data_IF_425183069215
#
_entry.id   IF_425183069215
#
_cell.length_a   1.000
_cell.length_b   1.000
_cell.length_c   1.000
_cell.angle_alpha   90.00
_cell.angle_beta   90.00
_cell.angle_gamma   90.00
#
_symmetry.space_group_name_H-M   'P 1'
#
loop_
_entity.id
_entity.type
_entity.pdbx_description
1 polymer ?
#
# COMPACT_ATOMS: atom_id res chain seq x y z
N UNK A 1 -25.47 7.44 16.39
CA UNK A 1 -25.31 6.21 15.87
C UNK A 1 -26.80 6.17 14.98
N UNK A 2 -27.02 6.34 13.42
CA UNK A 2 -27.86 5.32 13.04
C UNK A 2 -27.95 4.22 12.47
N UNK A 3 -28.61 3.44 13.44
CA UNK A 3 -28.71 1.65 12.53
C UNK A 3 -29.47 1.72 12.07
N UNK A 4 -29.19 1.16 11.05
CA UNK A 4 -29.92 1.04 9.51
C UNK A 4 -29.53 -0.37 8.89
N UNK A 5 -29.86 -1.74 8.77
CA UNK A 5 -30.19 -2.88 8.38
C UNK A 5 -28.16 -3.58 8.66
N UNK A 6 -28.37 -3.80 9.65
CA UNK A 6 -27.05 -4.48 10.41
C UNK A 6 -25.82 -3.60 10.60
N UNK A 7 -25.84 -2.07 10.09
CA UNK A 7 -24.55 -1.58 10.42
C UNK A 7 -24.90 -0.29 11.27
N UNK A 8 -23.85 -0.05 11.57
CA UNK A 8 -23.11 1.09 12.34
C UNK A 8 -22.71 2.25 12.18
N UNK A 9 -23.21 3.92 12.04
CA UNK A 9 -22.43 5.08 11.39
C UNK A 9 -22.66 5.40 12.23
N UNK A 10 -21.07 6.45 12.46
CA UNK A 10 -21.38 7.22 14.10
C UNK A 10 -22.07 8.84 13.28
N UNK A 11 -22.48 9.66 14.09
CA UNK A 11 -23.16 10.93 13.61
C UNK A 11 -22.23 11.69 13.31
N UNK A 12 -21.23 11.92 13.00
CA UNK A 12 -19.83 12.80 13.06
C UNK A 12 -19.35 12.08 11.43
N UNK A 13 -19.73 11.03 11.19
CA UNK A 13 -19.22 10.45 9.72
C UNK A 13 -20.06 11.10 8.46
N UNK A 14 -19.23 11.33 7.97
CA UNK A 14 -19.96 11.94 6.54
C UNK A 14 -19.36 10.84 5.42
N UNK A 15 -20.85 10.35 5.03
CA UNK A 15 -21.26 9.59 4.08
C UNK A 15 -21.19 10.23 2.80
N UNK A 16 -20.42 10.18 1.61
CA UNK A 16 -20.91 11.05 0.10
C UNK A 16 -22.24 10.24 -0.42
N UNK A 17 -22.04 10.90 -2.03
CA UNK A 17 -23.77 9.87 -3.00
C UNK A 17 -22.65 8.85 -2.86
N UNK A 18 -23.93 8.19 -3.24
CA UNK A 18 -23.75 6.60 -3.59
C UNK A 18 -22.69 5.57 -3.12
N UNK A 19 -22.61 5.91 -1.57
CA UNK A 19 -21.86 4.91 -0.71
C UNK A 19 -22.60 4.10 -0.43
N UNK A 20 -22.35 2.89 -0.56
CA UNK A 20 -22.70 1.41 0.15
C UNK A 20 -21.96 0.62 0.88
N UNK A 21 -23.11 0.16 2.14
CA UNK A 21 -22.10 -0.16 3.65
C UNK A 21 -23.15 -1.42 3.49
N UNK A 22 -21.70 -2.61 3.81
CA UNK A 22 -22.35 -4.05 3.87
C UNK A 22 -22.84 -4.27 5.44
N UNK A 23 -23.54 -4.84 5.40
CA UNK A 23 -23.74 -5.64 7.07
C UNK A 23 -22.49 -5.48 7.78
N UNK A 24 -23.07 -5.72 9.55
CA UNK A 24 -22.23 -5.50 10.49
C UNK A 24 -21.07 -4.66 10.28
N UNK A 25 -20.62 -3.79 9.66
CA UNK A 25 -19.93 -2.81 9.14
C UNK A 25 -20.13 -1.35 10.55
N UNK A 26 -18.61 -1.02 10.79
CA UNK A 26 -19.23 0.11 11.76
C UNK A 26 -17.98 0.93 11.10
N UNK A 27 -18.64 2.65 10.81
CA UNK A 27 -17.73 3.57 10.37
C UNK A 27 -18.27 4.37 11.92
N UNK A 28 -16.78 4.92 12.34
CA UNK A 28 -16.66 5.25 13.73
C UNK A 28 -16.42 6.96 13.05
N UNK A 29 -16.22 7.65 14.27
CA UNK A 29 -16.14 9.26 14.37
C UNK A 29 -15.41 9.70 13.50
N UNK A 30 -15.81 10.93 12.61
CA UNK A 30 -14.98 11.81 11.50
C UNK A 30 -14.13 11.07 10.48
N UNK A 31 -15.34 9.92 10.40
CA UNK A 31 -14.62 9.02 8.81
C UNK A 31 -15.50 9.50 8.27
N UNK A 32 -14.73 10.35 7.08
CA UNK A 32 -14.92 10.98 5.59
C UNK A 32 -15.05 9.67 4.56
N UNK A 33 -15.96 9.38 3.81
CA UNK A 33 -16.08 8.17 2.39
C UNK A 33 -16.84 8.98 1.47
N UNK A 34 -15.76 9.35 0.23
CA UNK A 34 -15.87 9.51 -1.16
C UNK A 34 -17.32 8.49 -1.48
N UNK A 35 -17.03 9.74 -2.95
CA UNK A 35 -18.38 9.04 -3.34
C UNK A 35 -18.76 7.54 -4.33
N UNK A 36 -19.36 6.84 -4.69
CA UNK A 36 -19.50 5.90 -5.22
C UNK A 36 -18.37 4.58 -4.53
N UNK A 37 -17.96 4.50 -3.14
CA UNK A 37 -17.31 3.95 -2.76
C UNK A 37 -18.33 2.63 -2.04
N UNK A 38 -18.10 1.58 -2.38
CA UNK A 38 -18.24 0.19 -1.73
C UNK A 38 -17.51 -0.21 -0.58
N UNK A 39 -18.03 -0.27 0.44
CA UNK A 39 -17.12 -1.09 1.86
C UNK A 39 -18.64 -2.23 2.27
N UNK A 40 -17.75 -3.61 1.52
CA UNK A 40 -18.42 -4.96 1.94
C UNK A 40 -18.72 -5.05 3.59
N UNK A 41 -19.26 -6.11 3.91
CA UNK A 41 -19.49 -6.62 5.37
C UNK A 41 -18.38 -6.65 6.21
N UNK A 42 -18.77 -7.02 7.84
CA UNK A 42 -17.74 -6.98 8.43
C UNK A 42 -16.75 -5.74 8.48
N UNK A 43 -16.55 -5.06 8.08
CA UNK A 43 -15.45 -3.92 7.63
C UNK A 43 -15.67 -2.75 9.04
N UNK A 44 -14.34 -2.80 9.47
CA UNK A 44 -14.53 -1.36 10.81
C UNK A 44 -13.68 -0.20 9.70
N UNK A 45 -14.09 0.89 9.95
CA UNK A 45 -13.22 2.01 9.12
C UNK A 45 -13.11 3.46 10.22
N UNK A 46 -12.07 4.04 10.79
CA UNK A 46 -11.86 4.49 11.82
C UNK A 46 -11.84 4.09 13.01
N UNK A 47 -11.19 2.82 13.13
CA UNK A 47 -10.84 2.64 14.50
C UNK A 47 -10.44 2.94 14.96
N UNK A 48 -10.19 3.36 16.23
CA UNK A 48 -9.92 4.40 17.36
C UNK A 48 -8.74 3.63 17.65
N UNK A 49 -7.52 4.57 17.47
CA UNK A 49 -5.92 3.79 18.55
C UNK A 49 -6.06 3.55 20.18
N UNK A 50 -4.98 3.19 20.34
CA UNK A 50 -4.93 2.63 21.80
C UNK A 50 -5.81 3.99 23.11
N UNK A 51 -5.36 4.97 22.14
CA UNK A 51 -5.45 6.56 23.31
C UNK A 51 -6.87 6.24 23.97
N UNK A 52 -8.12 6.00 22.68
CA UNK A 52 -9.33 5.79 23.52
C UNK A 52 -9.60 5.12 24.25
N UNK A 53 -8.72 4.21 25.02
CA UNK A 53 -9.13 3.84 26.22
C UNK A 53 -8.78 3.92 27.35
N UNK A 54 -7.66 5.47 27.22
CA UNK A 54 -7.26 5.84 28.51
C UNK A 54 -7.23 7.37 28.40
N UNK A 55 -7.83 7.98 28.00
CA UNK A 55 -7.99 9.27 27.53
C UNK A 55 -9.68 9.62 27.62
N UNK A 56 -10.22 10.17 28.44
CA UNK A 56 -11.44 10.51 28.38
C UNK A 56 -12.22 11.18 27.80
N UNK A 57 -11.11 12.44 26.72
CA UNK A 57 -11.23 13.71 25.74
C UNK A 57 -10.82 13.19 24.50
N UNK A 58 -10.49 11.62 24.37
CA UNK A 58 -10.19 11.33 23.45
C UNK A 58 -11.03 11.92 22.15
N UNK A 59 -10.35 12.19 20.55
CA UNK A 59 -10.88 12.84 19.70
C UNK A 59 -10.45 11.78 18.39
N UNK A 60 -11.84 10.87 18.18
CA UNK A 60 -11.05 10.00 17.12
C UNK A 60 -10.38 10.82 15.75
N UNK A 61 -8.83 10.71 15.59
CA UNK A 61 -8.61 11.53 14.07
C UNK A 61 -9.22 11.32 12.87
N UNK A 62 -9.29 12.52 11.91
CA UNK A 62 -10.07 12.61 10.44
C UNK A 62 -9.42 10.94 9.95
N UNK A 63 -10.19 10.08 8.99
CA UNK A 63 -10.08 9.40 8.78
C UNK A 63 -10.31 9.66 7.12
N UNK A 64 -9.94 9.18 6.29
CA UNK A 64 -10.46 9.78 4.65
C UNK A 64 -10.36 8.58 3.58
N UNK A 65 -11.51 7.85 3.42
CA UNK A 65 -11.56 6.91 2.04
C UNK A 65 -11.55 7.53 0.69
N UNK A 66 -10.81 7.81 -0.46
CA UNK A 66 -11.12 8.40 -1.38
C UNK A 66 -12.01 7.85 -2.40
N UNK A 67 -12.60 8.87 -3.08
CA UNK A 67 -14.01 8.10 -4.53
C UNK A 67 -13.59 7.09 -4.63
N UNK A 68 -14.65 5.91 -5.28
CA UNK A 68 -14.73 4.87 -6.35
C UNK A 68 -13.75 3.90 -5.29
N UNK A 69 -13.67 3.66 -4.38
CA UNK A 69 -13.04 2.96 -3.45
C UNK A 69 -13.63 1.59 -3.19
N UNK A 70 -13.02 0.63 -3.01
CA UNK A 70 -13.82 -0.95 -2.46
C UNK A 70 -12.80 -1.49 -1.36
N UNK A 71 -13.39 -1.48 -0.50
CA UNK A 71 -12.93 -2.08 0.59
C UNK A 71 -13.57 -3.28 1.37
N UNK A 72 -13.03 -4.09 0.95
CA UNK A 72 -13.69 -5.95 0.43
C UNK A 72 -13.44 -6.07 2.29
N UNK A 73 -14.34 -7.38 2.54
CA UNK A 73 -15.26 -7.64 3.72
C UNK A 73 -13.88 -8.04 4.76
N UNK A 74 -14.57 -7.90 6.35
CA UNK A 74 -13.45 -8.16 7.21
C UNK A 74 -12.55 -7.42 7.12
N UNK A 75 -11.83 -6.18 6.59
CA UNK A 75 -11.12 -5.11 6.40
C UNK A 75 -11.15 -4.10 7.84
N UNK A 76 -9.87 -3.63 8.26
CA UNK A 76 -10.27 -3.14 9.46
C UNK A 76 -9.31 -1.47 9.27
N UNK A 77 -10.12 -0.37 8.88
CA UNK A 77 -8.38 0.92 8.74
C UNK A 77 -8.55 1.50 10.18
N UNK A 78 -7.87 1.67 10.39
CA UNK A 78 -7.48 2.79 11.95
C UNK A 78 -7.94 4.61 11.69
N UNK A 79 -7.99 5.24 12.61
CA UNK A 79 -8.12 6.34 12.56
C UNK A 79 -7.00 7.09 11.98
N UNK A 80 -7.31 8.59 11.30
CA UNK A 80 -6.28 9.11 11.60
C UNK A 80 -5.12 9.20 9.83
N UNK A 81 -6.31 7.85 8.94
CA UNK A 81 -5.43 7.05 8.00
C UNK A 81 -5.97 7.94 6.66
N UNK A 82 -5.23 8.05 5.70
CA UNK A 82 -6.06 8.54 4.67
C UNK A 82 -5.73 8.29 3.24
N UNK A 83 -6.74 7.56 2.49
CA UNK A 83 -6.26 6.94 1.45
C UNK A 83 -6.88 7.54 -0.08
N UNK A 84 -6.08 7.44 -1.22
CA UNK A 84 -6.26 8.46 -2.11
C UNK A 84 -7.99 7.38 -3.24
N UNK A 85 -8.07 8.10 -4.25
CA UNK A 85 -9.22 7.85 -4.89
C UNK A 85 -8.94 6.23 -5.37
N UNK A 86 -10.00 5.77 -5.50
CA UNK A 86 -9.58 3.87 -6.06
C UNK A 86 -9.29 3.11 -5.27
N UNK A 87 -8.78 3.45 -4.22
CA UNK A 87 -7.93 2.39 -3.30
C UNK A 87 -9.18 1.33 -3.11
N UNK A 88 -8.38 0.36 -3.04
CA UNK A 88 -9.04 -1.51 -3.17
C UNK A 88 -7.94 -2.38 -2.05
N UNK A 89 -8.84 -2.66 -1.41
CA UNK A 89 -8.31 -3.78 -0.49
C UNK A 89 -8.76 -5.50 -0.55
N UNK A 90 -7.94 -6.24 -0.71
CA UNK A 90 -8.61 -7.71 0.11
C UNK A 90 -9.34 -7.93 1.18
N UNK A 91 -9.98 -9.48 1.16
CA UNK A 91 -10.52 -9.69 2.31
C UNK A 91 -9.62 -9.11 3.42
N UNK A 92 -10.14 -9.39 4.82
CA UNK A 92 -9.40 -9.51 6.16
C UNK A 92 -8.22 -8.09 6.29
N UNK A 93 -8.05 -7.62 5.44
CA UNK A 93 -6.77 -6.64 5.33
C UNK A 93 -6.64 -5.85 6.82
N UNK A 94 -5.98 -5.65 7.49
CA UNK A 94 -5.59 -4.03 8.55
C UNK A 94 -4.44 -3.66 8.35
N UNK A 95 -4.91 -2.19 8.75
CA UNK A 95 -4.01 -0.99 8.45
C UNK A 95 -4.35 0.28 9.54
N UNK A 96 -3.58 0.28 10.45
CA UNK A 96 -3.41 0.95 11.52
C UNK A 96 -2.93 2.47 11.17
N UNK A 97 -3.30 3.03 12.42
CA UNK A 97 -3.53 4.87 12.08
C UNK A 97 -2.22 5.57 11.09
N UNK A 98 -2.66 6.61 10.72
CA UNK A 98 -1.67 7.70 10.34
C UNK A 98 -0.99 6.74 9.52
N UNK A 99 -1.71 5.88 8.41
CA UNK A 99 -1.13 5.66 7.08
C UNK A 99 -1.56 6.26 5.99
N UNK A 100 -0.73 6.51 5.08
CA UNK A 100 -1.61 7.31 3.68
C UNK A 100 -0.84 6.79 2.82
N UNK A 101 -2.11 6.53 1.66
CA UNK A 101 -2.03 5.83 0.45
C UNK A 101 -2.79 6.88 -0.45
N UNK A 102 -1.32 6.79 -1.50
CA UNK A 102 -1.83 7.99 -3.32
C UNK A 102 -2.98 6.68 -3.91
N UNK A 103 -3.65 7.30 -4.99
CA UNK A 103 -4.76 6.84 -5.41
C UNK A 103 -4.19 5.60 -6.10
N UNK A 104 -5.52 4.23 -6.55
CA UNK A 104 -5.36 3.97 -7.28
C UNK A 104 -4.16 2.12 -6.49
N UNK A 105 -4.29 2.74 -5.03
CA UNK A 105 -3.33 1.58 -4.47
C UNK A 105 -4.28 0.00 -3.64
N UNK A 106 -3.67 -0.64 -4.08
CA UNK A 106 -4.41 -1.92 -3.93
C UNK A 106 -3.55 -2.66 -2.83
N UNK A 107 -4.65 -3.24 -1.86
CA UNK A 107 -3.56 -3.86 -0.46
C UNK A 107 -4.21 -5.34 -0.41
N UNK A 108 -3.74 -6.24 -1.18
CA UNK A 108 -4.05 -8.02 -1.01
C UNK A 108 -4.58 -8.44 0.54
N UNK A 109 -5.45 -9.20 0.77
CA UNK A 109 -5.76 -10.53 1.61
C UNK A 109 -5.21 -11.01 2.96
N UNK A 110 -5.65 -10.49 3.98
CA UNK A 110 -4.61 -10.81 4.83
C UNK A 110 -3.23 -9.97 4.76
N UNK A 111 -3.28 -8.51 4.41
CA UNK A 111 -1.73 -7.92 4.91
C UNK A 111 -2.19 -6.95 5.76
N UNK A 112 -0.80 -6.24 6.34
CA UNK A 112 -0.80 -6.26 7.88
C UNK A 112 0.04 -4.94 7.62
N UNK A 113 -0.35 -3.79 7.81
CA UNK A 113 0.15 -2.31 7.74
C UNK A 113 0.23 -1.69 9.32
N UNK A 114 1.43 -1.50 9.87
CA UNK A 114 1.47 -1.36 11.30
C UNK A 114 1.10 0.22 11.42
N UNK A 115 0.90 1.44 10.55
CA UNK A 115 0.64 2.71 10.62
C UNK A 115 1.91 3.59 10.37
N UNK A 116 1.96 4.86 10.69
CA UNK A 116 2.70 5.97 10.08
C UNK A 116 2.99 5.46 8.85
N UNK A 117 2.63 4.83 7.58
CA UNK A 117 3.19 4.30 6.91
C UNK A 117 3.10 5.20 5.50
N UNK A 118 4.09 5.66 4.27
CA UNK A 118 3.49 6.72 3.12
C UNK A 118 3.56 5.42 1.74
N UNK A 119 2.64 5.47 1.27
CA UNK A 119 2.86 4.67 0.22
C UNK A 119 2.63 5.53 -1.41
N UNK A 120 2.99 5.83 -2.33
CA UNK A 120 2.69 6.52 -3.86
C UNK A 120 1.62 6.36 -4.05
N UNK A 121 1.44 6.49 -5.23
CA UNK A 121 0.16 6.26 -6.23
C UNK A 121 0.59 4.08 -7.21
N UNK A 122 -0.60 4.27 -7.71
CA UNK A 122 -0.51 2.67 -7.77
C UNK A 122 -0.10 1.86 -7.39
N UNK A 123 0.57 1.88 -6.10
CA UNK A 123 1.17 0.67 -5.75
C UNK A 123 0.16 -0.45 -5.27
N UNK A 124 0.82 -2.05 -5.29
CA UNK A 124 0.39 -3.02 -5.37
C UNK A 124 0.43 -3.93 -4.58
N UNK A 125 -0.02 -4.47 -2.89
CA UNK A 125 0.35 -5.44 -2.00
C UNK A 125 -0.24 -6.32 -2.84
N UNK A 126 0.38 -7.46 -2.83
CA UNK A 126 -0.43 -8.63 -2.70
C UNK A 126 -0.78 -9.67 -1.12
N UNK A 127 -1.04 -10.49 -0.88
CA UNK A 127 -1.69 -11.33 0.04
C UNK A 127 -0.50 -11.37 0.96
N UNK A 128 -0.70 -11.46 2.26
CA UNK A 128 -0.31 -11.18 3.42
C UNK A 128 1.36 -11.02 3.37
N UNK A 129 1.26 -9.40 2.90
CA UNK A 129 2.22 -8.59 2.79
C UNK A 129 1.98 -7.81 4.57
N UNK A 130 3.54 -7.73 4.89
CA UNK A 130 4.08 -7.41 6.44
C UNK A 130 4.57 -5.67 6.39
N UNK A 131 4.02 -4.62 6.36
CA UNK A 131 4.54 -3.79 6.42
C UNK A 131 4.78 -3.14 8.16
N UNK A 132 5.87 -3.04 8.23
CA UNK A 132 6.49 -1.91 9.61
C UNK A 132 6.34 -1.11 9.31
N UNK A 133 5.89 0.13 10.76
CA UNK A 133 5.87 1.19 10.69
C UNK A 133 6.65 2.02 10.06
N UNK A 134 6.47 3.38 9.88
CA UNK A 134 7.66 4.10 9.03
C UNK A 134 8.38 3.59 7.91
N UNK A 135 8.06 2.89 7.27
CA UNK A 135 7.86 2.75 5.56
C UNK A 135 7.39 3.51 4.74
N UNK A 136 8.29 3.66 3.41
CA UNK A 136 8.11 4.92 2.49
C UNK A 136 8.26 4.40 1.16
N UNK A 137 7.23 4.13 0.51
CA UNK A 137 6.83 3.88 -1.00
C UNK A 137 6.75 4.46 -1.72
N UNK A 138 7.49 5.04 -2.85
CA UNK A 138 6.95 5.69 -4.16
C UNK A 138 5.81 5.26 -4.83
N UNK A 139 5.73 5.89 -5.91
CA UNK A 139 4.97 4.93 -6.95
C UNK A 139 4.96 3.89 -7.30
N UNK A 140 4.00 3.48 -8.19
CA UNK A 140 4.29 1.71 -8.81
C UNK A 140 4.94 1.11 -8.06
N UNK A 141 5.15 1.12 -6.78
CA UNK A 141 5.55 -0.28 -5.99
C UNK A 141 4.84 -1.35 -5.69
N UNK A 142 5.44 -2.35 -6.37
CA UNK A 142 4.27 -4.14 -6.42
C UNK A 142 5.44 -4.95 -5.27
N UNK A 143 4.56 -5.09 -4.41
CA UNK A 143 5.26 -5.81 -3.53
C UNK A 143 4.08 -7.06 -3.42
N UNK A 144 4.75 -8.48 -3.58
CA UNK A 144 4.56 -9.69 -3.97
C UNK A 144 4.23 -10.35 -2.69
N UNK A 145 3.52 -11.51 -2.36
CA UNK A 145 3.03 -12.50 -1.46
C UNK A 145 3.89 -12.73 -0.40
N UNK A 146 3.93 -12.56 1.04
CA UNK A 146 4.23 -12.75 2.14
C UNK A 146 5.83 -12.42 2.31
N UNK A 147 6.08 -10.78 2.02
CA UNK A 147 6.86 -9.86 1.85
C UNK A 147 6.68 -9.76 3.09
N UNK A 148 7.36 -9.27 3.78
CA UNK A 148 8.18 -8.27 5.17
C UNK A 148 9.01 -7.59 5.00
N UNK A 149 8.48 -6.41 5.69
CA UNK A 149 9.25 -5.12 5.94
C UNK A 149 9.51 -4.92 7.61
N UNK A 150 10.92 -4.24 7.97
CA UNK A 150 11.13 -4.33 9.17
C UNK A 150 11.91 -3.21 9.52
N UNK A 151 11.57 -3.00 10.96
CA UNK A 151 11.82 -1.32 11.31
C UNK A 151 12.30 -1.11 12.19
N UNK A 152 13.35 -2.23 13.43
CA UNK A 152 14.03 -2.01 14.78
C UNK A 152 15.53 -2.09 14.16
N UNK A 153 16.20 -2.08 14.24
CA UNK A 153 17.64 -2.38 13.63
C UNK A 153 18.67 -3.07 14.93
N UNK A 154 17.98 -2.84 16.33
CA UNK A 154 18.56 -3.31 17.42
C UNK A 154 17.44 -4.30 18.23
N UNK A 155 16.37 -5.11 18.07
CA UNK A 155 15.66 -5.61 18.58
C UNK A 155 15.72 -5.89 19.91
N UNK A 156 14.84 -5.63 21.05
CA UNK A 156 13.86 -4.57 21.07
C UNK A 156 14.60 -2.99 21.32
N UNK A 157 14.36 -2.34 20.58
CA UNK A 157 14.49 -0.88 20.51
C UNK A 157 13.24 -0.16 20.89
N UNK A 158 13.79 1.75 21.57
CA UNK A 158 12.47 2.32 20.89
C UNK A 158 13.31 3.30 19.77
N UNK A 159 14.20 2.59 18.90
CA UNK A 159 14.77 2.89 17.19
C UNK A 159 14.13 2.37 16.98
N UNK A 160 13.12 2.87 15.63
CA UNK A 160 12.73 2.20 14.60
C UNK A 160 12.48 3.09 13.81
N UNK A 161 13.29 2.59 12.60
CA UNK A 161 13.89 2.79 11.41
C UNK A 161 13.05 1.95 10.57
N UNK A 162 11.99 2.81 9.72
CA UNK A 162 11.48 1.87 8.58
C UNK A 162 12.30 1.95 6.92
N UNK A 163 12.12 1.57 5.75
CA UNK A 163 12.84 1.03 4.81
C UNK A 163 12.05 2.25 3.81
N UNK A 164 12.66 2.60 2.65
CA UNK A 164 12.25 2.98 1.53
C UNK A 164 12.62 2.18 0.39
N UNK A 165 11.26 2.54 -0.20
CA UNK A 165 11.50 2.15 -1.89
C UNK A 165 11.21 3.22 -2.92
N UNK A 166 11.83 3.22 -3.80
CA UNK A 166 11.86 4.03 -4.80
C UNK A 166 10.48 3.41 -5.79
N UNK A 167 9.88 4.47 -6.51
CA UNK A 167 9.26 4.22 -7.82
C UNK A 167 9.52 3.23 -8.88
N UNK A 168 8.44 2.18 -9.04
CA UNK A 168 8.84 1.06 -9.93
C UNK A 168 9.36 -0.26 -9.56
N UNK A 169 10.09 -0.01 -8.06
CA UNK A 169 10.63 -1.40 -7.99
C UNK A 169 9.38 -2.65 -7.51
N UNK A 170 10.06 -3.36 -7.42
CA UNK A 170 9.35 -4.68 -7.04
C UNK A 170 9.73 -5.34 -6.03
N UNK A 171 9.16 -6.35 -5.08
CA UNK A 171 9.49 -6.88 -4.17
C UNK A 171 9.26 -7.96 -4.23
N UNK A 172 10.22 -9.43 -4.92
CA UNK A 172 9.30 -10.44 -4.86
C UNK A 172 9.14 -11.02 -3.50
N UNK A 173 7.82 -12.51 -4.12
CA UNK A 173 7.33 -13.55 -2.90
C UNK A 173 8.47 -13.61 -1.66
N UNK A 174 8.07 -13.52 -0.57
CA UNK A 174 8.54 -13.81 0.89
C UNK A 174 9.75 -13.60 0.91
N UNK A 175 10.30 -12.43 0.45
CA UNK A 175 11.11 -11.43 1.11
C UNK A 175 11.02 -10.93 2.18
N UNK A 176 12.37 -10.56 2.94
CA UNK A 176 12.54 -10.35 4.01
C UNK A 176 13.24 -8.33 3.77
N UNK A 177 12.71 -7.38 4.34
CA UNK A 177 13.84 -6.22 4.04
C UNK A 177 13.87 -5.78 5.64
N UNK A 178 15.07 -5.65 6.07
CA UNK A 178 15.83 -5.25 7.23
C UNK A 178 15.85 -3.70 7.65
N UNK A 179 15.67 -3.41 8.66
CA UNK A 179 15.28 -1.99 9.13
C UNK A 179 16.66 -1.16 8.29
N UNK A 180 16.30 -0.06 8.03
CA UNK A 180 17.14 1.40 7.75
C UNK A 180 17.55 1.30 5.98
N UNK A 181 16.94 -0.25 5.32
CA UNK A 181 17.34 -0.18 4.24
C UNK A 181 16.45 1.04 3.27
N UNK A 182 17.75 1.50 2.17
CA UNK A 182 16.92 1.83 1.14
C UNK A 182 17.31 1.66 -0.09
N UNK A 183 15.95 1.02 -0.99
CA UNK A 183 15.84 0.23 -1.91
C UNK A 183 15.13 1.71 -3.16
N UNK A 184 16.42 1.40 -4.71
CA UNK A 184 16.37 2.90 -5.66
C UNK A 184 14.59 2.63 -6.53
N UNK A 185 15.18 2.80 -7.51
CA UNK A 185 13.83 2.53 -8.30
C UNK A 185 14.37 1.84 -9.39
N UNK A 186 13.31 1.43 -9.52
CA UNK A 186 13.01 0.31 -10.66
C UNK A 186 14.03 -0.36 -10.54
N UNK A 187 14.21 -1.32 -9.30
CA UNK A 187 14.90 -2.20 -8.61
C UNK A 187 14.16 -3.47 -8.52
N UNK A 188 14.64 -4.72 -8.70
CA UNK A 188 13.99 -5.68 -8.67
C UNK A 188 14.83 -6.57 -7.40
N UNK A 189 13.63 -7.14 -5.93
CA UNK A 189 14.26 -7.71 -5.08
C UNK A 189 13.73 -9.24 -5.70
N UNK A 190 14.66 -10.62 -5.80
CA UNK A 190 14.31 -11.51 -5.95
C UNK A 190 13.11 -12.49 -5.11
N UNK A 191 12.82 -13.58 -5.37
CA UNK A 191 12.27 -14.04 -4.46
C UNK A 191 12.71 -14.62 -3.24
N UNK A 192 12.13 -14.76 -1.99
CA UNK A 192 12.63 -15.77 -1.03
C UNK A 192 14.15 -14.76 -0.60
N UNK A 193 14.33 -13.50 -0.67
CA UNK A 193 15.63 -12.73 -0.35
C UNK A 193 15.64 -12.00 1.27
N UNK A 194 16.81 -12.05 1.91
CA UNK A 194 17.14 -11.09 3.04
C UNK A 194 18.30 -10.10 2.49
N UNK A 195 17.17 -8.86 2.90
CA UNK A 195 18.04 -7.52 2.49
C UNK A 195 18.26 -7.31 3.40
N UNK A 196 19.94 -6.95 3.48
CA UNK A 196 20.24 -5.90 5.00
C UNK A 196 21.70 -5.11 4.14
N UNK A 197 21.48 -4.30 2.97
CA UNK A 197 22.05 -3.76 2.20
C UNK A 197 21.16 -2.99 1.46
N UNK A 198 21.54 -1.38 1.56
CA UNK A 198 20.71 -0.50 0.15
C UNK A 198 21.03 -0.65 -1.23
N UNK A 199 20.35 -0.73 -2.15
CA UNK A 199 20.07 -0.96 -3.00
C UNK A 199 19.50 0.19 -3.78
N UNK A 200 21.00 0.19 -5.09
CA UNK A 200 20.78 1.59 -6.07
C UNK A 200 19.65 1.18 -6.92
N UNK A 201 19.30 2.35 -7.79
CA UNK A 201 18.32 1.95 -8.89
C UNK A 201 18.95 0.72 -10.42
N UNK A 202 17.59 0.62 -10.77
CA UNK A 202 17.71 -0.62 -11.77
C UNK A 202 18.35 -2.05 -11.21
N UNK A 203 19.08 -1.97 -10.27
CA UNK A 203 19.55 -3.42 -9.27
C UNK A 203 18.42 -4.58 -9.55
N UNK A 204 19.27 -5.20 -9.69
CA UNK A 204 18.90 -6.89 -9.56
C UNK A 204 19.44 -7.12 -7.90
N UNK A 205 18.35 -7.63 -6.41
CA UNK A 205 19.56 -7.95 -6.02
C UNK A 205 18.76 -9.33 -5.43
N UNK A 206 18.94 -11.02 -4.88
CA UNK A 206 18.79 -11.88 -4.64
C UNK A 206 19.21 -12.84 -4.16
N UNK A 207 18.87 -13.74 -2.59
CA UNK A 207 19.14 -14.87 -1.93
C UNK A 207 19.43 -13.95 -0.67
N UNK A 208 19.58 -14.98 0.01
CA UNK A 208 20.25 -14.65 1.91
C UNK A 208 21.52 -15.00 2.22
N UNK A 209 22.60 -13.55 2.40
CA UNK A 209 21.94 -12.31 2.07
C UNK A 209 21.70 -11.91 0.73
N UNK A 210 20.73 -11.22 0.85
CA UNK A 210 20.48 -10.46 -0.67
C UNK A 210 21.92 -9.65 -1.68
N UNK A 211 22.50 -10.09 -2.48
CA UNK A 211 23.64 -10.03 -3.30
C UNK A 211 22.91 -9.39 -4.65
N UNK A 212 23.44 -8.90 -5.03
CA UNK A 212 23.95 -8.24 -6.53
C UNK A 212 24.05 -8.79 -7.24
N UNK A 213 23.22 -9.75 -8.62
CA UNK A 213 23.73 -9.99 -9.37
C UNK A 213 23.21 -8.87 -11.01
N UNK A 214 22.92 -7.67 -10.97
CA UNK A 214 23.38 -7.04 -12.40
C UNK A 214 22.27 -5.90 -12.31
N UNK A 215 21.80 -5.80 -13.57
CA UNK A 215 20.87 -4.95 -13.67
C UNK A 215 19.83 -5.52 -14.04
N UNK A 216 18.42 -4.94 -13.98
CA UNK A 216 17.39 -5.42 -13.97
C UNK A 216 16.96 -5.70 -15.88
N UNK A 217 17.86 -4.53 -16.59
CA UNK A 217 17.65 -4.71 -17.89
C UNK A 217 18.25 -6.18 -18.63
N UNK A 218 19.39 -6.85 -17.57
CA UNK A 218 19.32 -8.19 -18.39
C UNK A 218 18.50 -9.25 -18.37
N UNK A 219 16.86 -9.15 -17.48
CA UNK A 219 16.60 -10.20 -17.24
C UNK A 219 15.64 -10.03 -18.91
N UNK A 220 15.46 -10.98 -19.48
CA UNK A 220 15.13 -11.16 -20.83
C UNK A 220 13.92 -11.88 -20.79
N UNK A 221 12.86 -11.36 -21.16
CA UNK A 221 11.50 -11.93 -21.45
C UNK A 221 11.59 -12.90 -23.20
N UNK A 222 11.43 -13.97 -22.88
CA UNK A 222 11.28 -14.85 -23.89
C UNK A 222 9.87 -14.62 -24.71
N UNK A 223 8.66 -14.28 -23.89
CA UNK A 223 7.36 -13.99 -24.68
C UNK A 223 7.32 -12.58 -25.52
N UNK A 224 8.07 -11.78 -24.85
CA UNK A 224 8.67 -10.50 -26.03
C UNK A 224 9.43 -10.18 -26.81
N UNK A 225 10.69 -11.28 -26.62
CA UNK A 225 12.05 -10.98 -27.09
C UNK A 225 12.57 -9.49 -27.22
N UNK A 226 12.43 -8.85 -25.85
CA UNK A 226 13.56 -8.20 -25.59
C UNK A 226 13.84 -7.88 -23.91
N UNK A 227 14.30 -7.26 -23.09
CA UNK A 227 14.51 -7.13 -21.76
C UNK A 227 12.83 -6.90 -21.11
N UNK A 228 12.96 -7.33 -19.95
CA UNK A 228 11.73 -7.44 -19.21
C UNK A 228 11.21 -6.14 -18.57
N UNK A 229 12.29 -5.51 -18.13
CA UNK A 229 12.60 -4.23 -17.11
C UNK A 229 13.39 -2.85 -18.08
N UNK A 230 12.81 -1.81 -17.82
CA UNK A 230 11.66 -1.27 -16.70
C UNK A 230 10.64 -2.19 -17.37
N UNK A 231 9.96 -2.41 -16.65
CA UNK A 231 9.36 -2.97 -16.35
C UNK A 231 7.31 -2.82 -17.24
N UNK A 232 7.20 -1.42 -17.10
CA UNK A 232 6.50 -0.24 -17.40
C UNK A 232 6.25 -0.67 -19.19
N UNK A 233 7.08 -0.96 -19.62
CA UNK A 233 7.23 -1.22 -20.99
C UNK A 233 6.91 -2.50 -21.37
N UNK A 234 5.85 -2.89 -20.65
CA UNK A 234 5.87 -5.04 -20.83
C UNK A 234 4.93 -5.08 -19.77
N UNK A 235 4.27 -4.34 -18.75
CA UNK A 235 3.04 -4.29 -18.35
C UNK A 235 2.02 -3.33 -18.15
N UNK A 236 1.07 -3.24 -18.03
CA UNK A 236 0.63 -2.04 -18.63
C UNK A 236 -1.71 -2.20 -18.04
N UNK A 237 -1.86 -3.62 -17.23
CA UNK A 237 -3.03 -3.86 -16.83
C UNK A 237 -3.14 -3.06 -15.51
N UNK A 238 -4.80 -2.34 -15.73
CA UNK A 238 -4.87 -0.99 -14.09
C UNK A 238 -3.87 -0.15 -13.84
N UNK A 239 -2.88 0.03 -15.40
CA UNK A 239 -2.06 1.43 -15.19
C UNK A 239 -2.32 2.54 -15.84
N UNK A 240 -2.12 3.51 -15.75
CA UNK A 240 -2.48 5.19 -16.28
C UNK A 240 -2.08 4.94 -17.88
N UNK A 241 -1.18 3.92 -18.45
CA UNK A 241 -0.60 4.03 -19.89
C UNK A 241 -1.18 2.51 -20.08
N UNK A 242 -1.99 1.91 -19.93
CA UNK A 242 -3.22 0.77 -21.06
C UNK A 242 -3.42 0.96 -22.15
N UNK A 243 -3.77 1.91 -22.26
CA UNK A 243 -4.37 2.55 -23.38
C UNK A 243 -3.62 3.49 -24.55
N UNK A 244 -2.24 4.03 -23.89
CA UNK A 244 -1.65 4.99 -24.88
C UNK A 244 -0.37 4.47 -24.92
N UNK A 245 -0.06 3.22 -23.57
CA UNK A 245 1.50 3.02 -23.34
C UNK A 245 2.28 4.23 -23.16
N UNK A 246 3.54 3.49 -22.50
CA UNK A 246 3.94 4.35 -21.37
C UNK A 246 5.37 5.54 -21.78
N UNK A 247 5.43 5.19 -23.29
CA UNK A 247 6.33 6.56 -23.71
C UNK A 247 5.48 7.61 -23.93
N UNK A 248 3.92 7.64 -24.27
CA UNK A 248 3.05 8.23 -24.88
C UNK A 248 2.62 8.85 -23.11
N UNK A 249 2.34 8.34 -22.47
CA UNK A 249 1.64 8.70 -21.07
C UNK A 249 2.59 9.62 -20.31
N UNK A 250 4.07 9.25 -20.28
CA UNK A 250 5.30 9.91 -19.42
C UNK A 250 5.09 11.27 -20.16
N UNK A 251 4.76 11.59 -21.27
CA UNK A 251 4.54 13.19 -21.79
C UNK A 251 3.61 14.16 -21.30
N UNK A 252 2.47 13.22 -20.82
CA UNK A 252 1.33 13.85 -19.78
C UNK A 252 2.04 14.16 -18.76
N UNK A 253 0.44 15.59 -18.02
CA UNK A 253 1.39 16.47 -16.82
C UNK A 253 1.12 15.00 -15.67
N UNK A 254 0.20 14.11 -15.58
CA UNK A 254 0.39 13.01 -14.75
C UNK A 254 1.92 12.36 -15.13
N UNK A 255 2.48 12.15 -15.81
CA UNK A 255 3.69 10.51 -16.06
C UNK A 255 4.69 11.92 -16.43
N UNK A 256 4.84 12.76 -16.19
CA UNK A 256 6.23 13.35 -16.33
C UNK A 256 7.42 13.41 -15.36
N UNK A 257 6.17 13.39 -13.94
CA UNK A 257 7.56 13.12 -13.05
C UNK A 257 8.05 11.94 -13.12
N UNK A 258 7.43 10.83 -13.65
CA UNK A 258 8.00 9.68 -13.94
C UNK A 258 8.33 8.96 -15.12
N UNK A 259 9.17 10.00 -16.10
CA UNK A 259 9.78 9.81 -17.08
C UNK A 259 11.17 9.52 -16.75
N UNK A 260 12.06 8.07 -17.47
CA UNK A 260 12.87 7.25 -17.24
C UNK A 260 14.68 8.69 -17.43
#
# INVERSE_FOLDING_TARGET
>A
MRINRNYTISKSAIIADNVQIGANSIIHDNVEIGNNTIVCENCIIGEPNARSYKEDNYINPKTYIGSNSLIRSGSIIYSGSSFGECFTTGNMVSIREGSVFGKNCIVGTFSDVQGDVVFGDYCRLNSHVQIASKCVFGSFVFIYPMVVFTNDPLPPSNILIGCSVGDFSQIAAGSIILPCISIGKHCLIGASSLVNKNVLDYEFHTGNPAVRIGKVNHIWSKENKRPQYPWPYNFDRGLPWAEVGFDEWTKTEEGKPYAL
#
